data_IF_358406847557
#
_entry.id   IF_358406847557
#
_cell.length_a   1.000
_cell.length_b   1.000
_cell.length_c   1.000
_cell.angle_alpha   90.00
_cell.angle_beta   90.00
_cell.angle_gamma   90.00
#
_symmetry.space_group_name_H-M   'P 1'
#
loop_
_entity.id
_entity.type
_entity.pdbx_description
1 polymer ?
#
# COMPACT_ATOMS: atom_id res chain seq x y z
N UNK A 1 25.82 15.46 -28.69
CA UNK A 1 25.10 15.43 -29.95
C UNK A 1 25.18 15.15 -30.93
N UNK A 2 24.56 14.09 -32.18
CA UNK A 2 25.21 13.99 -33.33
C UNK A 2 23.68 14.17 -34.39
N UNK A 3 24.10 14.40 -35.64
CA UNK A 3 22.62 14.43 -36.21
C UNK A 3 22.40 13.33 -37.07
N UNK A 4 21.42 12.71 -36.87
CA UNK A 4 20.80 11.04 -36.71
C UNK A 4 19.81 10.92 -38.04
N UNK A 5 19.75 11.90 -38.74
CA UNK A 5 19.05 12.32 -40.44
C UNK A 5 17.85 12.46 -40.12
N UNK A 6 16.90 12.67 -40.75
CA UNK A 6 15.47 13.68 -41.17
C UNK A 6 14.23 12.60 -41.14
N UNK A 7 13.12 12.60 -39.87
CA UNK A 7 12.05 12.06 -40.00
C UNK A 7 11.29 12.12 -41.64
N UNK A 8 10.10 10.94 -41.88
CA UNK A 8 9.11 11.55 -43.24
C UNK A 8 8.64 12.64 -43.40
N UNK A 9 8.53 13.53 -42.44
CA UNK A 9 8.41 14.72 -42.94
C UNK A 9 9.56 16.22 -42.44
N UNK A 10 10.91 15.63 -42.78
CA UNK A 10 11.65 16.31 -43.13
C UNK A 10 12.55 16.82 -42.00
N UNK A 11 11.96 16.76 -40.62
CA UNK A 11 12.55 17.38 -39.29
C UNK A 11 13.98 16.43 -38.81
N UNK A 12 14.53 17.56 -38.89
CA UNK A 12 15.86 17.28 -38.14
C UNK A 12 15.98 16.02 -36.90
N UNK A 13 16.26 14.91 -37.08
CA UNK A 13 17.10 14.18 -35.93
C UNK A 13 17.95 14.54 -35.68
N UNK A 14 18.08 14.33 -33.98
CA UNK A 14 19.25 14.32 -33.36
C UNK A 14 19.37 13.47 -32.46
N UNK A 15 21.00 12.68 -32.11
CA UNK A 15 21.08 11.39 -31.43
C UNK A 15 21.86 11.74 -30.16
N UNK A 16 21.11 11.93 -29.00
CA UNK A 16 21.10 12.53 -28.07
C UNK A 16 21.96 11.33 -26.66
N UNK A 17 22.92 11.61 -25.76
CA UNK A 17 23.01 10.89 -24.75
C UNK A 17 22.50 12.04 -23.31
N UNK A 18 21.34 11.30 -23.03
CA UNK A 18 20.57 11.79 -21.82
C UNK A 18 22.01 11.99 -20.26
N UNK A 19 21.21 12.46 -19.46
CA UNK A 19 22.20 12.65 -17.78
C UNK A 19 22.27 11.30 -17.48
N UNK A 20 21.05 10.47 -17.88
CA UNK A 20 21.44 8.45 -17.18
C UNK A 20 22.34 8.08 -17.75
N UNK A 21 22.58 8.70 -18.94
CA UNK A 21 23.61 7.77 -20.15
C UNK A 21 22.68 7.03 -20.77
N UNK A 22 21.64 7.11 -21.23
CA UNK A 22 20.83 5.81 -22.28
C UNK A 22 20.68 7.40 -23.31
N UNK A 23 21.34 6.45 -24.53
CA UNK A 23 21.08 7.49 -25.80
C UNK A 23 19.39 7.21 -26.26
N UNK A 24 19.18 8.33 -26.68
CA UNK A 24 17.83 8.77 -27.50
C UNK A 24 18.02 9.37 -28.54
N UNK A 25 16.94 9.28 -29.42
CA UNK A 25 16.86 10.32 -30.79
C UNK A 25 15.85 11.45 -30.70
N UNK A 26 15.32 12.48 -30.80
CA UNK A 26 15.08 13.54 -30.34
C UNK A 26 14.84 14.29 -31.63
N UNK A 27 13.57 15.29 -31.99
CA UNK A 27 13.35 15.97 -32.96
C UNK A 27 14.08 16.85 -32.75
N UNK A 28 14.56 17.86 -33.73
CA UNK A 28 15.46 18.89 -33.75
C UNK A 28 14.74 19.77 -32.54
N UNK A 29 13.55 19.99 -33.33
CA UNK A 29 12.29 21.31 -33.14
C UNK A 29 11.71 21.12 -31.38
N UNK A 30 12.42 19.36 -31.29
CA UNK A 30 11.79 19.69 -29.44
C UNK A 30 12.91 19.91 -29.05
N UNK A 31 14.21 19.70 -29.47
CA UNK A 31 15.21 20.12 -28.53
C UNK A 31 15.54 21.66 -28.69
N UNK A 32 15.68 22.20 -29.54
CA UNK A 32 15.31 23.82 -29.46
C UNK A 32 14.02 24.64 -28.84
N UNK A 33 12.84 24.26 -28.95
CA UNK A 33 11.89 24.16 -28.00
C UNK A 33 11.76 24.14 -26.38
N UNK A 34 12.77 23.39 -26.38
CA UNK A 34 12.72 22.87 -24.67
C UNK A 34 11.73 21.34 -23.72
N UNK A 35 11.29 20.91 -25.09
CA UNK A 35 9.81 19.88 -25.10
C UNK A 35 10.41 18.86 -24.33
N UNK A 36 11.83 18.45 -24.99
CA UNK A 36 13.00 17.12 -24.45
C UNK A 36 13.93 17.75 -23.61
N UNK A 37 13.63 17.03 -22.35
CA UNK A 37 14.69 17.79 -21.38
C UNK A 37 15.40 15.85 -20.73
N UNK A 38 14.99 15.07 -21.00
CA UNK A 38 15.21 13.69 -21.00
C UNK A 38 14.93 12.56 -21.50
N UNK A 39 15.36 11.66 -21.89
CA UNK A 39 14.65 10.15 -22.58
C UNK A 39 13.76 9.59 -21.87
N UNK A 40 13.10 10.16 -21.02
CA UNK A 40 12.08 9.99 -20.13
C UNK A 40 12.42 9.88 -18.87
N UNK A 41 13.15 9.51 -18.06
CA UNK A 41 13.82 8.95 -17.33
C UNK A 41 13.13 10.25 -16.23
N UNK A 42 13.31 11.55 -16.52
CA UNK A 42 12.89 12.13 -15.30
C UNK A 42 11.06 12.38 -15.33
N UNK A 43 10.73 12.08 -16.41
CA UNK A 43 9.12 11.98 -16.53
C UNK A 43 8.74 10.20 -15.02
N UNK A 44 9.00 9.44 -15.10
CA UNK A 44 9.24 8.30 -14.96
C UNK A 44 9.82 8.90 -13.02
N UNK A 45 10.80 9.87 -13.05
CA UNK A 45 10.94 10.20 -11.69
C UNK A 45 10.39 10.75 -10.97
N UNK A 46 9.57 11.47 -11.53
CA UNK A 46 8.89 12.72 -11.16
C UNK A 46 7.00 11.84 -10.99
N UNK A 47 6.84 11.30 -12.12
CA UNK A 47 5.72 10.25 -11.77
C UNK A 47 5.34 9.34 -10.69
N UNK A 48 6.79 8.85 -10.63
CA UNK A 48 6.84 7.87 -9.18
C UNK A 48 6.93 8.32 -8.12
N UNK A 49 7.32 9.66 -7.63
CA UNK A 49 7.57 11.01 -6.92
C UNK A 49 5.76 11.28 -6.52
N UNK A 50 5.39 11.30 -7.57
CA UNK A 50 4.17 11.61 -7.73
C UNK A 50 2.76 10.98 -7.06
N UNK A 51 2.93 9.76 -7.82
CA UNK A 51 1.70 8.39 -7.61
C UNK A 51 2.19 7.85 -6.07
N UNK A 52 3.23 7.70 -5.79
CA UNK A 52 4.03 6.58 -4.55
C UNK A 52 3.58 7.33 -3.15
N UNK A 53 2.31 7.49 -2.42
CA UNK A 53 2.06 8.06 -1.25
C UNK A 53 2.50 7.39 -0.26
N UNK A 54 2.54 6.08 -0.11
CA UNK A 54 3.38 5.16 1.11
C UNK A 54 3.96 3.88 0.41
N UNK A 55 4.37 3.86 -0.69
CA UNK A 55 5.38 2.58 -0.68
C UNK A 55 4.35 1.15 -1.23
N UNK A 56 2.84 1.35 -0.47
CA UNK A 56 2.46 -0.35 -0.33
C UNK A 56 1.56 -0.56 -1.09
N UNK A 57 1.72 0.09 -2.66
CA UNK A 57 0.89 -0.32 -3.49
C UNK A 57 1.97 0.15 -4.89
N UNK A 58 2.71 -0.89 -5.48
CA UNK A 58 3.45 -0.62 -6.66
C UNK A 58 3.22 -1.82 -7.60
N UNK A 59 2.75 -1.27 -9.13
CA UNK A 59 3.25 -2.10 -9.89
C UNK A 59 1.99 -2.88 -10.30
N UNK A 60 0.49 -2.43 -9.44
CA UNK A 60 -0.93 -3.46 -9.49
C UNK A 60 -0.74 -4.38 -8.48
N UNK A 61 0.68 -4.17 -7.79
CA UNK A 61 0.78 -5.27 -6.46
C UNK A 61 0.48 -4.39 -5.14
N UNK A 62 -0.43 -5.33 -4.18
CA UNK A 62 -0.95 -4.76 -3.04
C UNK A 62 -0.09 -5.18 -2.20
N UNK A 63 0.65 -4.61 -1.36
CA UNK A 63 1.53 -5.07 0.12
C UNK A 63 0.14 -6.30 0.81
N UNK A 64 0.89 -7.34 1.41
CA UNK A 64 0.10 -7.78 2.56
C UNK A 64 -0.43 -6.81 3.72
N UNK A 65 0.02 -5.88 3.90
CA UNK A 65 -0.77 -4.80 5.30
C UNK A 65 -1.48 -4.17 4.27
N UNK A 66 -1.36 -3.00 2.89
CA UNK A 66 -2.36 -2.83 2.64
C UNK A 66 -3.62 -3.51 2.47
N UNK A 67 -3.43 -4.43 1.90
CA UNK A 67 -4.40 -5.86 1.35
C UNK A 67 -5.42 -6.08 2.76
N UNK A 68 -4.92 -6.31 3.64
CA UNK A 68 -5.34 -6.49 5.08
C UNK A 68 -6.25 -5.16 5.81
N UNK A 69 -5.41 -4.03 5.19
CA UNK A 69 -6.27 -2.64 5.62
C UNK A 69 -7.53 -2.14 4.62
N UNK A 70 -6.96 -2.76 3.63
CA UNK A 70 -8.44 -2.89 2.36
C UNK A 70 -9.49 -3.58 3.11
N UNK A 71 -9.10 -5.06 3.15
CA UNK A 71 -10.49 -5.92 3.53
C UNK A 71 -10.97 -5.53 5.01
N UNK A 72 -10.46 -4.98 5.86
CA UNK A 72 -10.96 -4.65 6.89
C UNK A 72 -12.01 -3.36 6.46
N UNK A 73 -11.62 -2.56 6.32
CA UNK A 73 -12.73 -1.22 5.52
C UNK A 73 -14.02 -2.19 4.78
N UNK A 74 -13.79 -2.72 3.96
CA UNK A 74 -14.42 -3.27 2.97
C UNK A 74 -15.94 -4.36 3.42
N UNK A 75 -15.27 -5.16 4.32
CA UNK A 75 -16.15 -5.84 5.45
C UNK A 75 -16.60 -5.15 6.36
N UNK A 76 -16.20 -4.22 6.79
CA UNK A 76 -17.05 -3.15 7.75
C UNK A 76 -18.15 -1.99 7.32
N UNK A 77 -17.95 -1.74 5.83
CA UNK A 77 -19.13 -1.19 4.96
C UNK A 77 -19.93 -2.29 4.88
N UNK A 78 -19.80 -3.54 4.57
CA UNK A 78 -20.89 -4.38 4.25
C UNK A 78 -21.25 -4.20 2.84
N UNK A 79 -20.36 -3.75 1.82
CA UNK A 79 -21.01 -2.99 0.59
C UNK A 79 -22.03 -4.21 -0.41
N UNK A 80 -21.50 -5.66 0.02
CA UNK A 80 -22.06 -6.28 -0.52
C UNK A 80 -23.21 -6.99 -0.44
N UNK A 81 -23.72 -7.04 1.38
CA UNK A 81 -24.57 -7.61 2.08
C UNK A 81 -24.05 -8.88 2.63
N UNK A 82 -22.84 -10.03 2.18
CA UNK A 82 -22.38 -11.13 2.57
C UNK A 82 -21.82 -11.24 3.74
N UNK A 83 -21.49 -10.01 4.45
CA UNK A 83 -20.61 -10.14 5.74
C UNK A 83 -21.80 -9.51 6.71
N UNK A 84 -23.29 -10.29 7.10
CA UNK A 84 -23.46 -10.04 7.94
C UNK A 84 -23.06 -10.00 9.42
N UNK A 85 -22.33 -10.58 9.75
CA UNK A 85 -21.75 -11.09 11.41
C UNK A 85 -20.52 -9.40 11.20
N UNK A 86 -20.52 -8.67 10.02
CA UNK A 86 -19.91 -7.45 10.48
C UNK A 86 -20.62 -6.21 10.58
N UNK A 87 -21.88 -6.66 9.96
CA UNK A 87 -23.37 -5.43 10.29
C UNK A 87 -23.04 -4.50 11.35
N UNK A 88 -22.80 -4.90 12.40
CA UNK A 88 -22.44 -3.89 13.37
C UNK A 88 -21.21 -2.98 13.90
N UNK A 89 -19.94 -4.37 12.94
CA UNK A 89 -18.55 -3.43 13.00
C UNK A 89 -17.85 -2.20 12.41
N UNK A 90 -17.69 -1.41 12.70
CA UNK A 90 -17.06 -0.25 12.65
C UNK A 90 -15.85 -0.15 12.26
N UNK A 91 -15.38 1.27 11.52
CA UNK A 91 -13.70 0.85 11.51
C UNK A 91 -13.79 2.98 11.78
N UNK A 92 -12.68 2.92 12.81
CA UNK A 92 -12.37 4.20 13.72
C UNK A 92 -12.50 4.99 12.45
N UNK A 93 -12.40 6.77 12.74
CA UNK A 93 -11.91 7.41 11.36
C UNK A 93 -11.30 7.64 11.26
N UNK A 94 -9.85 7.38 11.92
CA UNK A 94 -8.45 7.51 12.21
C UNK A 94 -7.60 6.60 10.82
N UNK A 95 -8.07 5.07 10.95
CA UNK A 95 -8.03 4.35 10.00
C UNK A 95 -8.69 4.26 8.80
N UNK A 96 -9.60 5.34 8.81
CA UNK A 96 -9.88 5.21 7.24
C UNK A 96 -8.71 6.01 6.52
N UNK A 97 -7.75 6.70 6.60
CA UNK A 97 -6.20 6.65 6.27
C UNK A 97 -5.32 5.55 6.66
N UNK A 98 -4.62 5.27 5.54
CA UNK A 98 -3.88 3.75 5.84
C UNK A 98 -2.64 3.98 6.41
N UNK A 99 -2.15 5.60 6.38
CA UNK A 99 -1.03 5.96 6.87
C UNK A 99 -1.20 5.86 8.24
N UNK A 100 -2.35 6.33 8.87
CA UNK A 100 -2.70 6.35 10.11
C UNK A 100 -2.70 4.57 10.78
N UNK A 101 -3.38 3.73 9.95
CA UNK A 101 -3.50 2.41 10.31
C UNK A 101 -2.23 1.73 10.19
N UNK A 102 -1.31 2.55 9.50
CA UNK A 102 0.38 1.41 9.23
C UNK A 102 0.94 2.03 10.70
N UNK A 103 0.35 3.40 10.95
CA UNK A 103 1.27 4.24 12.05
C UNK A 103 1.07 3.45 13.33
N UNK A 104 -0.13 2.74 13.62
CA UNK A 104 -0.76 1.97 14.56
C UNK A 104 -0.66 0.73 15.58
N UNK A 105 -0.59 0.02 14.07
CA UNK A 105 -0.53 -1.48 14.21
C UNK A 105 1.13 -1.42 12.90
N UNK A 106 1.53 -1.19 12.37
CA UNK A 106 3.11 -1.65 12.11
C UNK A 106 2.65 -2.28 10.44
N UNK A 107 3.42 -3.06 10.21
CA UNK A 107 3.99 -3.65 8.80
C UNK A 107 2.83 -5.17 9.43
N UNK A 108 2.07 -5.81 8.17
CA UNK A 108 1.51 -7.02 8.82
C UNK A 108 3.01 -8.32 8.91
N UNK A 109 3.32 -8.66 10.05
CA UNK A 109 4.14 -10.13 10.05
C UNK A 109 3.86 -10.98 9.12
N UNK A 110 4.86 -12.15 8.62
CA UNK A 110 4.79 -12.98 7.99
C UNK A 110 3.41 -14.20 9.07
N UNK A 111 2.95 -14.79 8.64
CA UNK A 111 1.73 -15.81 8.57
C UNK A 111 0.54 -15.21 9.79
N UNK A 112 0.82 -13.51 9.83
CA UNK A 112 -0.18 -12.84 10.78
C UNK A 112 -1.41 -12.27 9.40
N UNK A 113 -2.87 -12.45 10.06
CA UNK A 113 -3.90 -11.81 9.97
C UNK A 113 -4.50 -10.47 11.23
N UNK A 114 -5.10 -10.03 10.35
CA UNK A 114 -5.59 -8.73 11.68
C UNK A 114 -6.98 -9.37 12.24
N UNK A 115 -7.00 -9.46 13.33
CA UNK A 115 -8.26 -9.26 13.89
C UNK A 115 -8.31 -8.87 14.96
N UNK A 116 -9.80 -9.05 15.83
CA UNK A 116 -9.98 -8.32 16.72
C UNK A 116 -10.07 -8.89 18.30
N UNK A 117 -10.24 -8.16 19.55
CA UNK A 117 -9.58 -8.50 21.01
C UNK A 117 -11.64 -9.51 20.77
N UNK A 118 -11.59 -11.32 21.30
CA UNK A 118 -12.37 -11.79 21.14
C UNK A 118 -13.65 -11.92 20.28
N UNK A 119 -13.19 -11.42 18.64
CA UNK A 119 -13.85 -10.96 17.82
C UNK A 119 -15.55 -10.22 17.86
N UNK A 120 -14.52 -9.25 18.94
CA UNK A 120 -16.16 -8.37 19.34
C UNK A 120 -15.33 -7.07 19.27
N UNK A 121 -16.60 -5.75 19.22
CA UNK A 121 -16.17 -4.21 18.93
C UNK A 121 -15.83 -4.14 17.70
N UNK A 122 -15.16 -2.80 17.69
CA UNK A 122 -14.76 -1.75 16.50
C UNK A 122 -13.43 -2.59 16.10
N UNK A 123 -12.88 -1.83 15.00
CA UNK A 123 -11.68 -1.78 14.27
C UNK A 123 -10.90 -0.93 14.70
N UNK A 124 -10.14 -0.59 15.76
CA UNK A 124 -9.66 0.68 16.61
C UNK A 124 -8.45 0.47 17.44
N UNK A 125 -7.55 1.32 17.38
CA UNK A 125 -5.94 0.90 18.64
C UNK A 125 -6.84 0.47 19.62
N UNK A 126 -5.96 -0.56 20.14
CA UNK A 126 -6.23 -1.00 21.14
C UNK A 126 -7.33 -2.42 21.36
N UNK A 127 -8.20 -2.53 20.28
CA UNK A 127 -8.79 -3.39 19.89
C UNK A 127 -8.63 -4.49 19.05
N UNK A 128 -7.86 -4.16 17.56
CA UNK A 128 -7.46 -4.64 16.76
C UNK A 128 -6.11 -4.70 16.96
N UNK A 129 -5.38 -6.31 16.34
CA UNK A 129 -3.77 -6.64 16.46
C UNK A 129 -3.64 -7.68 14.87
N UNK A 130 -2.88 -7.63 15.49
CA UNK A 130 -1.70 -9.02 14.18
C UNK A 130 -1.59 -10.38 15.13
N UNK A 131 -2.92 -11.03 14.53
CA UNK A 131 -2.73 -12.47 15.17
C UNK A 131 -2.27 -13.49 14.18
N UNK A 132 -1.74 -14.58 14.75
CA UNK A 132 -1.66 -15.60 13.68
C UNK A 132 -2.48 -16.66 14.07
N UNK A 133 -2.82 -17.57 12.89
CA UNK A 133 -3.78 -18.54 12.87
C UNK A 133 -4.27 -19.38 14.30
N UNK A 134 -3.30 -19.58 15.02
CA UNK A 134 -3.38 -19.80 16.14
C UNK A 134 -4.40 -19.11 17.24
N UNK A 135 -3.76 -17.95 17.19
CA UNK A 135 -4.20 -16.69 18.31
C UNK A 135 -5.45 -16.49 17.71
N UNK A 136 -6.01 -16.33 16.07
CA UNK A 136 -7.44 -16.05 16.11
C UNK A 136 -8.57 -17.57 16.39
N UNK A 137 -7.65 -19.04 16.09
CA UNK A 137 -8.79 -20.12 16.84
C UNK A 137 -8.91 -19.63 18.10
N UNK A 138 -7.91 -19.50 18.83
CA UNK A 138 -8.10 -19.25 21.04
C UNK A 138 -8.99 -17.89 20.63
N UNK A 139 -8.82 -16.69 20.27
CA UNK A 139 -9.84 -15.71 19.66
C UNK A 139 -11.46 -15.73 19.87
N UNK A 140 -11.71 -16.91 18.97
CA UNK A 140 -13.18 -17.63 18.62
C UNK A 140 -13.18 -18.29 19.91
N UNK A 141 -12.38 -19.20 19.82
CA UNK A 141 -12.86 -20.05 21.01
C UNK A 141 -13.29 -19.38 22.60
N UNK A 142 -12.47 -17.84 23.03
CA UNK A 142 -13.01 -17.54 24.10
C UNK A 142 -13.51 -16.47 24.23
N UNK A 143 -14.31 -16.24 23.06
CA UNK A 143 -15.57 -15.37 22.55
C UNK A 143 -16.20 -15.39 24.30
N UNK A 144 -16.49 -16.65 24.29
CA UNK A 144 -17.40 -16.83 25.73
C UNK A 144 -17.14 -16.69 27.14
N UNK A 145 -15.47 -16.51 27.56
CA UNK A 145 -14.46 -17.08 28.50
C UNK A 145 -13.64 -15.78 28.61
N UNK A 146 -13.78 -14.23 28.66
CA UNK A 146 -13.13 -13.41 28.76
C UNK A 146 -11.86 -13.01 30.09
N UNK A 147 -12.51 -14.20 30.81
CA UNK A 147 -11.57 -13.97 31.71
C UNK A 147 -9.91 -14.94 31.60
N UNK A 148 -9.65 -15.64 30.77
CA UNK A 148 -8.58 -17.09 30.36
C UNK A 148 -7.82 -15.95 29.43
N UNK A 149 -8.08 -15.04 28.87
CA UNK A 149 -7.72 -14.00 27.53
C UNK A 149 -6.75 -13.28 27.90
N UNK A 150 -6.65 -12.23 29.14
CA UNK A 150 -6.01 -11.11 29.46
C UNK A 150 -4.57 -11.81 30.42
N UNK A 151 -4.61 -13.04 30.45
CA UNK A 151 -3.50 -13.49 31.46
C UNK A 151 -2.50 -14.55 30.24
N UNK A 152 -2.59 -14.69 29.13
CA UNK A 152 -2.06 -15.99 28.07
C UNK A 152 -1.37 -15.01 26.93
N UNK A 153 -2.07 -14.01 26.10
CA UNK A 153 -2.02 -13.39 24.75
C UNK A 153 -0.63 -12.77 24.50
N UNK A 154 0.47 -13.46 24.18
CA UNK A 154 1.42 -13.46 23.63
C UNK A 154 1.15 -12.47 22.41
N UNK A 155 0.58 -11.56 21.92
CA UNK A 155 0.92 -10.60 20.49
C UNK A 155 1.90 -11.11 20.12
N UNK A 156 1.51 -10.80 18.73
CA UNK A 156 2.98 -11.09 17.66
C UNK A 156 4.31 -10.15 18.11
N UNK A 157 4.71 -10.85 17.98
CA UNK A 157 6.36 -10.22 18.25
C UNK A 157 6.76 -9.24 18.32
N UNK A 158 6.20 -8.81 16.57
CA UNK A 158 6.54 -7.18 15.87
C UNK A 158 5.67 -5.79 16.56
N UNK A 159 4.97 -6.29 17.87
CA UNK A 159 4.42 -5.09 18.50
C UNK A 159 4.59 -4.64 19.57
N UNK A 160 6.11 -5.50 20.18
CA UNK A 160 6.66 -5.40 21.39
C UNK A 160 7.72 -4.59 20.99
N UNK A 161 7.82 -3.82 20.25
CA UNK A 161 9.20 -2.72 19.79
C UNK A 161 8.60 -1.51 19.68
N UNK A 162 7.44 -0.95 20.15
CA UNK A 162 7.00 0.34 20.24
C UNK A 162 7.05 1.32 21.74
#
# INVERSE_FOLDING_TARGET
>A
MEFAGCDKRRSSLWRCVCQCGENCIVLGGSLSSGNTASCGCLNLELSAGRLTKHGYTTHNKRSPTYRSWMNMLYRSENRDGHHLSYAEVRVCDRWRKFENFLADLGPRPKGCSLGRILDTGNYEPGNAFWMTTAEQSLNRRNRFNIRKWTSTSTFCPAQQAA
#
